data_IF_467894706462
#
_entry.id   IF_467894706462
#
_cell.length_a   1.000
_cell.length_b   1.000
_cell.length_c   1.000
_cell.angle_alpha   90.00
_cell.angle_beta   90.00
_cell.angle_gamma   90.00
#
_symmetry.space_group_name_H-M   'P 1'
#
loop_
_entity.id
_entity.type
_entity.pdbx_description
1 polymer ?
#
# COMPACT_ATOMS: atom_id res chain seq x y z
N UNK A 1 -33.39 -13.28 33.26
CA UNK A 1 -32.96 -12.13 32.03
C UNK A 1 -34.16 -12.20 31.90
N UNK A 2 -34.91 -10.52 31.62
CA UNK A 2 -36.34 -10.62 31.05
C UNK A 2 -36.46 -10.37 29.48
N UNK A 3 -37.36 -10.70 28.72
CA UNK A 3 -37.28 -10.29 27.41
C UNK A 3 -36.59 -8.87 26.59
N UNK A 4 -36.97 -8.24 27.36
CA UNK A 4 -36.63 -6.76 27.01
C UNK A 4 -34.66 -6.52 27.22
N UNK A 5 -34.46 -6.83 28.27
CA UNK A 5 -32.88 -7.41 28.49
C UNK A 5 -32.32 -8.01 27.21
N UNK A 6 -32.58 -9.36 27.07
CA UNK A 6 -32.20 -10.22 25.84
C UNK A 6 -32.52 -9.46 24.63
N UNK A 7 -33.18 -8.46 24.40
CA UNK A 7 -33.48 -7.98 22.51
C UNK A 7 -32.60 -6.69 22.61
N UNK A 8 -32.85 -5.83 23.96
CA UNK A 8 -31.57 -5.08 24.11
C UNK A 8 -30.23 -5.72 23.87
N UNK A 9 -29.26 -7.11 24.06
CA UNK A 9 -28.58 -7.51 23.75
C UNK A 9 -28.32 -7.82 22.57
N UNK A 10 -29.69 -8.34 22.23
CA UNK A 10 -29.37 -8.64 20.53
C UNK A 10 -28.98 -7.86 19.45
N UNK A 11 -29.89 -6.70 19.40
CA UNK A 11 -29.00 -5.49 18.92
C UNK A 11 -28.06 -5.06 19.46
N UNK A 12 -27.63 -5.05 20.77
CA UNK A 12 -25.71 -4.62 20.34
C UNK A 12 -24.65 -5.55 20.07
N UNK A 13 -25.62 -7.21 19.82
CA UNK A 13 -24.56 -7.89 19.11
C UNK A 13 -24.79 -7.72 17.67
N UNK A 14 -25.78 -7.50 16.70
CA UNK A 14 -25.83 -7.00 15.71
C UNK A 14 -24.95 -5.76 15.06
N UNK A 15 -25.21 -5.22 15.99
CA UNK A 15 -24.25 -3.88 16.03
C UNK A 15 -22.75 -3.92 16.14
N UNK A 16 -22.47 -5.24 16.76
CA UNK A 16 -20.94 -5.10 17.19
C UNK A 16 -20.68 -6.10 15.51
N UNK A 17 -21.75 -7.26 15.37
CA UNK A 17 -21.08 -7.64 14.34
C UNK A 17 -20.89 -7.17 12.60
N UNK A 18 -22.23 -6.05 12.59
CA UNK A 18 -21.98 -5.36 11.65
C UNK A 18 -20.44 -4.19 11.69
N UNK A 19 -20.51 -3.96 12.63
CA UNK A 19 -19.18 -3.00 13.00
C UNK A 19 -18.10 -3.84 12.48
N UNK A 20 -18.11 -4.88 12.83
CA UNK A 20 -16.77 -6.11 13.10
C UNK A 20 -16.44 -6.47 10.88
N UNK A 21 -17.74 -6.66 10.68
CA UNK A 21 -17.68 -6.87 9.12
C UNK A 21 -17.38 -5.58 8.02
N UNK A 22 -17.65 -4.25 8.54
CA UNK A 22 -16.96 -2.87 8.40
C UNK A 22 -15.78 -2.71 8.78
N UNK A 23 -15.27 -2.93 9.69
CA UNK A 23 -13.63 -3.31 9.95
C UNK A 23 -12.60 -3.76 8.52
N UNK A 24 -13.70 -5.08 9.28
CA UNK A 24 -12.99 -6.05 7.93
C UNK A 24 -12.81 -6.16 6.43
N UNK A 25 -13.62 -5.42 5.73
CA UNK A 25 -13.72 -4.43 4.72
C UNK A 25 -12.66 -3.69 4.67
N UNK A 26 -12.78 -2.59 5.42
CA UNK A 26 -11.88 -1.49 5.63
C UNK A 26 -10.40 -2.21 5.28
N UNK A 27 -10.18 -3.10 6.54
CA UNK A 27 -8.49 -3.98 6.42
C UNK A 27 -8.22 -4.54 4.80
N UNK A 28 -9.07 -5.21 4.38
CA UNK A 28 -9.09 -5.66 2.76
C UNK A 28 -8.75 -4.52 2.11
N UNK A 29 -9.34 -3.23 1.84
CA UNK A 29 -9.18 -2.16 0.91
C UNK A 29 -7.86 -1.78 1.71
N UNK A 30 -7.64 -1.48 2.64
CA UNK A 30 -6.32 -0.99 3.13
C UNK A 30 -5.20 -1.87 2.69
N UNK A 31 -5.04 -3.45 2.88
CA UNK A 31 -4.06 -4.08 2.34
C UNK A 31 -4.07 -4.35 0.89
N UNK A 32 -5.09 -3.84 0.19
CA UNK A 32 -5.08 -4.16 -1.07
C UNK A 32 -3.97 -2.46 -1.76
N UNK A 33 -4.63 -1.60 -1.05
CA UNK A 33 -3.69 -0.72 -1.35
C UNK A 33 -2.65 -0.21 -0.86
N UNK A 34 -2.02 -1.29 -0.46
CA UNK A 34 -0.55 -0.96 0.67
C UNK A 34 0.22 -1.77 -0.42
N UNK A 35 -0.17 -2.60 -0.89
CA UNK A 35 0.55 -3.61 -1.97
C UNK A 35 0.62 -2.79 -3.10
N UNK A 36 -0.45 -2.18 -3.91
CA UNK A 36 -0.09 -0.86 -4.99
C UNK A 36 0.59 -0.23 -4.89
N UNK A 37 0.55 0.37 -3.72
CA UNK A 37 1.56 1.50 -3.14
C UNK A 37 2.99 1.13 -3.24
N UNK A 38 3.25 -0.11 -2.95
CA UNK A 38 4.84 -0.74 -2.79
C UNK A 38 5.12 -1.37 -4.41
N UNK A 39 3.97 -1.28 -5.31
CA UNK A 39 4.57 -1.91 -6.22
C UNK A 39 5.36 -0.18 -7.06
N UNK A 40 4.20 0.61 -6.95
CA UNK A 40 4.52 1.78 -7.40
C UNK A 40 5.87 2.62 -6.99
N UNK A 41 6.40 2.10 -5.52
CA UNK A 41 7.00 2.43 -5.20
C UNK A 41 8.87 1.48 -5.75
N UNK A 42 8.17 0.44 -6.08
CA UNK A 42 9.53 -0.24 -6.44
C UNK A 42 9.84 -0.10 -7.84
N UNK A 43 8.88 0.34 -8.69
CA UNK A 43 8.75 0.57 -9.83
C UNK A 43 9.75 2.04 -10.43
N UNK A 44 9.18 2.48 -9.23
CA UNK A 44 9.99 4.26 -9.24
C UNK A 44 11.42 4.21 -9.26
N UNK A 45 12.14 3.39 -8.02
CA UNK A 45 13.06 3.42 -7.90
C UNK A 45 14.02 2.45 -8.61
N UNK A 46 13.05 1.76 -9.41
CA UNK A 46 14.17 0.74 -10.27
C UNK A 46 14.02 1.70 -11.82
N UNK A 47 13.62 3.13 -11.62
CA UNK A 47 13.43 3.36 -13.21
C UNK A 47 14.96 4.79 -12.50
N UNK A 48 14.62 5.28 -11.22
CA UNK A 48 15.73 5.87 -10.70
C UNK A 48 17.25 5.28 -10.86
N UNK A 49 17.06 4.38 -10.56
CA UNK A 49 18.36 3.10 -10.63
C UNK A 49 19.10 3.34 -12.76
N UNK A 50 17.92 3.03 -13.05
CA UNK A 50 18.32 2.97 -15.11
C UNK A 50 18.77 4.55 -15.14
N UNK A 51 18.06 5.60 -14.56
CA UNK A 51 18.65 7.17 -15.22
C UNK A 51 19.83 6.99 -14.27
N UNK A 52 19.90 6.67 -13.47
CA UNK A 52 21.57 6.88 -12.79
C UNK A 52 22.40 6.26 -13.99
N UNK A 53 22.47 4.37 -14.05
CA UNK A 53 23.14 4.16 -14.56
C UNK A 53 23.45 5.11 -15.83
N UNK A 54 22.31 5.23 -16.91
CA UNK A 54 23.01 6.24 -18.16
C UNK A 54 23.74 7.43 -17.79
N UNK A 55 23.42 8.01 -17.11
CA UNK A 55 23.78 9.80 -16.66
C UNK A 55 25.17 9.37 -16.45
N UNK A 56 25.56 7.94 -15.62
CA UNK A 56 26.91 7.40 -15.65
C UNK A 56 27.72 7.26 -16.93
N UNK A 57 27.30 6.04 -17.67
CA UNK A 57 27.68 5.60 -18.51
C UNK A 57 28.33 6.89 -19.55
N UNK A 58 27.04 7.88 -19.98
CA UNK A 58 27.71 9.13 -20.33
C UNK A 58 28.30 9.99 -20.07
N UNK A 59 28.16 9.92 -19.30
CA UNK A 59 29.82 10.95 -18.29
C UNK A 59 30.99 10.00 -18.44
N UNK A 60 31.27 8.49 -18.26
CA UNK A 60 32.17 8.11 -18.83
C UNK A 60 33.15 8.32 -20.10
N UNK A 61 31.86 8.18 -21.09
CA UNK A 61 32.14 8.27 -22.79
C UNK A 61 32.72 9.57 -22.83
N UNK A 62 32.15 10.82 -22.08
CA UNK A 62 32.78 12.37 -22.36
C UNK A 62 33.92 12.12 -21.89
N UNK A 63 34.36 11.48 -20.79
CA UNK A 63 35.74 11.72 -20.17
C UNK A 63 36.45 10.99 -21.46
N UNK A 64 36.34 10.25 -22.03
CA UNK A 64 36.95 9.43 -22.48
C UNK A 64 37.73 10.07 -23.68
N UNK A 65 36.29 11.06 -23.96
CA UNK A 65 36.56 11.86 -25.66
C UNK A 65 37.99 12.55 -25.02
N UNK A 66 37.68 12.96 -23.61
CA UNK A 66 38.42 14.69 -23.46
C UNK A 66 40.03 14.06 -23.43
N UNK A 67 40.20 12.70 -22.99
CA UNK A 67 41.80 12.16 -22.67
C UNK A 67 42.31 11.62 -23.83
N UNK A 68 41.34 11.44 -25.10
CA UNK A 68 42.22 11.59 -26.44
C UNK A 68 42.55 12.76 -26.83
#
# INVERSE_FOLDING_TARGET
MNIEELDKLEGKIYDMVNRLKGLKDENMKLSAEIEELKKETSLNSHERDQVKQKVTTLIELIDSLELE
#
